data_IF_645386349765
#
_entry.id   IF_645386349765
#
_cell.length_a   1.000
_cell.length_b   1.000
_cell.length_c   1.000
_cell.angle_alpha   90.00
_cell.angle_beta   90.00
_cell.angle_gamma   90.00
#
_symmetry.space_group_name_H-M   'P 1'
#
loop_
_entity.id
_entity.type
_entity.pdbx_description
1 polymer ?
#
# COMPACT_ATOMS: atom_id res chain seq x y z
N UNK A 1 3.33 23.02 3.71
CA UNK A 1 2.89 22.15 2.95
C UNK A 1 1.17 21.69 3.12
N UNK A 2 0.28 21.48 2.32
CA UNK A 2 -1.00 21.23 2.75
C UNK A 2 -1.22 19.78 3.21
N UNK A 3 -0.65 18.80 2.19
CA UNK A 3 -0.10 17.93 2.59
C UNK A 3 0.30 16.88 3.44
N UNK A 4 0.23 16.15 3.62
CA UNK A 4 1.76 14.91 4.67
C UNK A 4 2.03 14.09 3.46
N UNK A 5 1.01 13.30 2.87
CA UNK A 5 1.70 12.71 1.76
C UNK A 5 0.14 12.65 0.47
N UNK A 6 0.58 12.44 -0.71
CA UNK A 6 -0.02 12.34 -1.73
C UNK A 6 0.35 11.33 -2.29
N UNK A 7 -1.05 10.42 -2.54
CA UNK A 7 -0.39 8.73 -3.15
C UNK A 7 -1.33 8.93 -4.74
N UNK A 8 -0.56 8.33 -5.66
CA UNK A 8 -1.18 8.32 -7.22
C UNK A 8 -0.71 6.76 -7.11
N UNK A 9 -1.86 6.10 -7.60
CA UNK A 9 -1.77 4.66 -7.68
C UNK A 9 -3.10 4.05 -8.31
N UNK A 10 -3.57 2.69 -8.68
CA UNK A 10 -4.51 2.26 -9.13
C UNK A 10 -5.57 2.15 -7.95
N UNK A 11 -6.60 2.35 -8.22
CA UNK A 11 -7.76 2.22 -7.32
C UNK A 11 -8.77 1.41 -8.26
N UNK A 12 -9.16 0.21 -7.20
CA UNK A 12 -10.00 -0.70 -7.23
C UNK A 12 -11.35 -1.47 -6.80
N UNK A 13 -11.90 -1.88 -7.41
CA UNK A 13 -13.29 -2.14 -6.73
C UNK A 13 -12.94 -3.72 -6.24
N UNK A 14 -12.97 -4.04 -5.22
CA UNK A 14 -12.89 -5.43 -4.39
C UNK A 14 -13.93 -6.26 -4.16
N UNK A 15 -14.36 -7.46 -5.19
CA UNK A 15 -16.00 -8.18 -4.19
C UNK A 15 -14.75 -9.46 -3.66
N UNK A 16 -14.96 -9.11 -2.77
CA UNK A 16 -14.41 -10.59 -1.92
C UNK A 16 -15.25 -11.36 -2.12
N UNK A 17 -15.11 -12.33 -2.53
CA UNK A 17 -16.29 -13.94 -2.41
C UNK A 17 -15.72 -14.64 -1.30
N UNK A 18 -16.26 -15.18 -0.15
CA UNK A 18 -15.95 -15.93 0.61
C UNK A 18 -16.65 -17.22 0.55
N UNK A 19 -15.79 -18.51 0.38
CA UNK A 19 -16.00 -20.08 0.30
C UNK A 19 -15.45 -20.99 1.44
N UNK A 20 -16.46 -21.82 1.63
CA UNK A 20 -15.82 -22.93 2.14
C UNK A 20 -14.63 -23.56 1.62
N UNK A 21 -14.19 -24.09 0.22
CA UNK A 21 -13.68 -24.31 -0.54
C UNK A 21 -14.05 -23.76 -1.97
N UNK A 22 -13.43 -24.08 -3.16
CA UNK A 22 -12.75 -23.67 -4.50
C UNK A 22 -13.97 -24.40 -4.92
N UNK A 23 -15.20 -23.84 -6.05
CA UNK A 23 -15.84 -24.96 -6.51
C UNK A 23 -14.85 -25.64 -7.66
N UNK A 24 -15.74 -26.75 -7.70
CA UNK A 24 -14.72 -27.85 -9.00
C UNK A 24 -15.48 -27.16 -9.99
N UNK A 25 -14.65 -26.96 -11.84
CA UNK A 25 -15.25 -27.16 -12.88
C UNK A 25 -16.44 -27.62 -12.90
N UNK A 26 -17.28 -26.63 -13.81
CA UNK A 26 -18.81 -27.13 -14.07
C UNK A 26 -19.85 -27.53 -13.51
N UNK A 27 -19.09 -27.29 -11.89
CA UNK A 27 -20.27 -26.71 -10.29
C UNK A 27 -21.10 -25.98 -9.83
N UNK A 28 -21.72 -25.85 -9.56
CA UNK A 28 -22.92 -24.95 -8.32
C UNK A 28 -22.26 -24.82 -7.02
N UNK A 29 -21.49 -23.71 -7.08
CA UNK A 29 -21.03 -23.59 -5.40
C UNK A 29 -21.70 -22.08 -4.75
N UNK A 30 -21.97 -22.21 -3.68
CA UNK A 30 -22.68 -21.18 -2.67
C UNK A 30 -21.44 -20.40 -2.09
N UNK A 31 -21.82 -19.04 -1.76
CA UNK A 31 -20.17 -18.10 -1.25
C UNK A 31 -21.24 -18.23 0.32
N UNK A 32 -20.44 -18.24 1.18
CA UNK A 32 -20.80 -17.97 2.01
C UNK A 32 -21.21 -16.10 2.73
N UNK A 33 -20.31 -15.36 2.44
CA UNK A 33 -20.36 -13.89 1.86
C UNK A 33 -19.60 -13.20 0.61
N UNK A 34 -20.62 -12.33 0.23
CA UNK A 34 -20.00 -11.66 -0.74
C UNK A 34 -19.65 -10.08 -0.32
N UNK A 35 -18.60 -9.03 0.10
CA UNK A 35 -18.23 -8.05 0.94
C UNK A 35 -17.50 -7.67 -0.64
N UNK A 36 -18.04 -6.30 -0.45
CA UNK A 36 -17.61 -5.25 -1.65
C UNK A 36 -16.97 -3.93 -0.65
N UNK A 37 -15.43 -3.62 -1.11
CA UNK A 37 -14.48 -2.92 -0.28
C UNK A 37 -13.64 -1.65 -1.54
N UNK A 38 -13.63 -0.45 -1.49
CA UNK A 38 -12.28 -0.36 -2.03
C UNK A 38 -10.99 -0.96 -1.90
N UNK A 39 -10.05 -1.66 -2.65
CA UNK A 39 -8.65 -1.93 -3.09
C UNK A 39 -7.21 -0.61 -4.15
N UNK A 40 -6.49 -1.12 -3.68
CA UNK A 40 -5.14 -1.01 -4.20
C UNK A 40 -4.30 -0.62 -3.28
N UNK A 41 -3.15 -0.54 -3.64
CA UNK A 41 -2.22 -0.07 -2.56
C UNK A 41 -1.98 0.77 -2.45
N UNK A 42 -1.98 2.17 -2.82
CA UNK A 42 -1.87 3.13 -2.74
C UNK A 42 -2.85 3.65 -2.01
N UNK A 43 -4.33 3.41 -2.07
CA UNK A 43 -5.63 3.93 -1.47
C UNK A 43 -5.19 3.20 -0.08
N UNK A 44 -4.72 2.38 0.03
CA UNK A 44 -4.78 1.58 1.57
C UNK A 44 -3.83 2.19 2.38
N UNK A 45 -2.89 2.11 1.52
CA UNK A 45 -1.49 3.22 2.61
C UNK A 45 -1.82 4.24 2.90
N UNK A 46 -2.37 5.21 1.85
CA UNK A 46 -3.27 6.96 2.49
C UNK A 46 -4.80 6.68 3.00
N UNK A 47 -5.49 5.67 3.23
CA UNK A 47 -6.11 5.40 4.60
C UNK A 47 -5.50 4.85 5.93
N UNK A 48 -4.57 4.05 5.78
CA UNK A 48 -3.68 3.53 6.81
C UNK A 48 -2.90 5.42 7.34
N UNK A 49 -2.46 6.15 6.91
CA UNK A 49 -1.93 7.26 6.82
C UNK A 49 -3.36 8.30 7.49
N UNK A 50 -3.90 8.09 6.78
CA UNK A 50 -5.13 9.34 7.36
C UNK A 50 -5.77 8.57 8.83
N UNK A 51 -5.89 7.77 8.51
CA UNK A 51 -6.27 6.78 10.08
C UNK A 51 -5.47 7.20 11.28
N UNK A 52 -3.94 7.29 11.22
CA UNK A 52 -2.91 7.97 12.09
C UNK A 52 -2.75 8.91 11.68
N UNK A 53 -3.82 10.22 11.69
CA UNK A 53 -3.79 11.65 11.69
C UNK A 53 -2.87 12.55 10.87
N UNK A 54 -2.74 11.95 9.59
CA UNK A 54 -1.63 12.64 8.06
C UNK A 54 -3.21 13.01 7.24
N UNK A 55 -2.43 14.32 6.48
CA UNK A 55 -3.44 14.83 5.40
C UNK A 55 -3.14 14.51 4.53
N UNK A 56 -3.92 13.38 4.07
CA UNK A 56 -3.88 12.66 2.33
C UNK A 56 -4.50 12.99 1.57
N UNK A 57 -3.91 13.42 0.59
CA UNK A 57 -4.65 13.26 -1.28
C UNK A 57 -4.67 12.20 -1.62
N UNK A 58 -5.40 11.54 -2.70
CA UNK A 58 -5.26 10.74 -3.88
C UNK A 58 -5.49 11.04 -5.10
N UNK A 59 -4.41 10.82 -6.38
CA UNK A 59 -4.87 10.85 -7.35
C UNK A 59 -4.86 9.48 -8.14
N UNK A 60 -5.72 9.54 -8.76
CA UNK A 60 -5.92 8.49 -9.73
C UNK A 60 -7.19 8.34 -10.82
N UNK A 61 -7.10 7.24 -11.96
CA UNK A 61 -8.44 7.30 -12.64
C UNK A 61 -9.43 6.18 -12.83
N UNK A 62 -10.29 6.99 -12.12
CA UNK A 62 -11.84 5.92 -11.93
C UNK A 62 -12.63 6.06 -13.46
N UNK A 63 -13.96 5.25 -13.67
CA UNK A 63 -14.69 5.84 -14.61
C UNK A 63 -15.65 6.43 -13.92
N UNK A 64 -16.47 7.35 -15.05
CA UNK A 64 -17.58 7.99 -14.44
C UNK A 64 -18.39 7.10 -13.96
N UNK A 65 -18.87 5.44 -13.20
CA UNK A 65 -19.60 5.00 -13.02
C UNK A 65 -19.99 4.82 -11.01
N UNK A 66 -20.81 4.06 -11.20
CA UNK A 66 -20.89 4.06 -9.63
C UNK A 66 -20.15 3.24 -8.59
N UNK A 67 -19.30 2.31 -9.16
CA UNK A 67 -18.19 2.06 -8.71
C UNK A 67 -16.70 2.82 -8.31
N UNK A 68 -16.47 4.06 -9.42
CA UNK A 68 -16.09 5.22 -9.12
C UNK A 68 -16.21 6.07 -7.91
N UNK A 69 -17.42 6.12 -7.72
CA UNK A 69 -18.10 6.69 -6.96
C UNK A 69 -18.31 6.59 -5.05
N UNK A 70 -18.47 4.77 -5.12
CA UNK A 70 -18.17 4.12 -4.10
C UNK A 70 -16.67 4.04 -3.74
N UNK A 71 -15.91 4.49 -4.32
CA UNK A 71 -14.35 4.01 -4.19
C UNK A 71 -13.96 5.56 -3.09
N UNK A 72 -14.44 6.39 -3.87
CA UNK A 72 -14.23 7.87 -3.08
C UNK A 72 -14.66 8.49 -1.99
N UNK A 73 -16.26 7.85 -1.63
CA UNK A 73 -16.58 7.84 -0.72
C UNK A 73 -16.50 7.02 0.54
N UNK A 74 -15.80 5.84 0.12
CA UNK A 74 -15.33 5.31 0.80
C UNK A 74 -13.86 5.40 1.75
N UNK A 75 -12.87 6.21 0.89
CA UNK A 75 -11.87 7.02 1.29
C UNK A 75 -11.70 8.13 1.76
N UNK A 76 -13.04 8.60 1.76
CA UNK A 76 -13.68 10.21 2.15
C UNK A 76 -14.12 9.78 3.96
N UNK A 77 -14.70 8.31 4.02
CA UNK A 77 -14.40 7.83 5.25
C UNK A 77 -13.41 7.74 6.59
N UNK A 78 -12.26 7.52 5.10
CA UNK A 78 -11.41 7.34 5.88
C UNK A 78 -10.36 8.65 6.19
N UNK A 79 -10.62 9.69 5.85
CA UNK A 79 -10.62 11.29 5.77
C UNK A 79 -9.23 11.68 4.59
N UNK A 80 -9.43 10.88 3.62
CA UNK A 80 -8.42 11.19 2.72
C UNK A 80 -9.46 11.91 1.24
N UNK A 81 -8.66 12.59 0.88
CA UNK A 81 -8.98 13.94 -0.16
C UNK A 81 -9.33 13.26 -1.07
N UNK A 82 -10.26 13.61 -2.49
CA UNK A 82 -10.53 12.95 -3.58
C UNK A 82 -10.77 13.77 -4.65
N UNK A 83 -10.85 14.85 -4.06
CA UNK A 83 -11.10 16.09 -5.55
C UNK A 83 -10.05 16.25 -6.31
N UNK A 84 -8.96 15.39 -6.18
CA UNK A 84 -8.09 15.17 -7.21
C UNK A 84 -7.88 13.88 -7.73
N UNK A 85 -9.21 13.40 -8.13
CA UNK A 85 -9.73 12.02 -9.04
C UNK A 85 -10.26 12.27 -10.05
N UNK A 86 -9.20 11.66 -11.18
CA UNK A 86 -9.84 11.71 -12.49
C UNK A 86 -10.77 10.92 -12.83
N UNK A 87 -12.13 11.34 -13.23
CA UNK A 87 -13.09 10.64 -13.61
C UNK A 87 -13.36 10.82 -15.18
N UNK A 88 -13.01 9.21 -15.69
CA UNK A 88 -12.83 9.17 -17.48
C UNK A 88 -14.27 8.86 -17.82
N UNK A 89 -14.89 9.73 -18.81
CA UNK A 89 -15.96 8.98 -19.73
C UNK A 89 -15.76 8.04 -20.36
N UNK A 90 -17.01 7.19 -20.39
CA UNK A 90 -16.67 5.96 -21.18
C UNK A 90 -15.64 4.79 -21.06
N UNK A 91 -15.03 5.00 -19.60
CA UNK A 91 -14.12 3.99 -18.89
C UNK A 91 -14.58 3.28 -17.98
N UNK A 92 -14.75 2.12 -17.67
CA UNK A 92 -15.25 1.55 -16.60
C UNK A 92 -14.15 1.20 -15.21
N UNK A 93 -14.61 1.86 -14.35
CA UNK A 93 -13.50 1.91 -12.86
C UNK A 93 -13.09 0.33 -13.00
N UNK A 94 -11.80 -0.20 -12.87
CA UNK A 94 -11.16 -1.56 -12.25
C UNK A 94 -11.88 -2.01 -11.08
N UNK A 95 -11.53 -3.49 -11.31
CA UNK A 95 -12.54 -4.48 -10.66
C UNK A 95 -11.79 -5.60 -10.12
N UNK A 96 -11.70 -6.56 -9.01
CA UNK A 96 -11.33 -7.44 -8.62
C UNK A 96 -12.13 -8.57 -8.19
N UNK A 97 -12.46 -9.69 -8.94
CA UNK A 97 -12.86 -10.64 -7.95
C UNK A 97 -11.79 -11.27 -7.48
N UNK A 98 -11.85 -11.41 -5.83
CA UNK A 98 -11.66 -11.99 -4.82
C UNK A 98 -11.84 -13.32 -4.08
N UNK A 99 -11.98 -14.72 -4.81
CA UNK A 99 -12.16 -15.74 -3.83
C UNK A 99 -11.05 -16.32 -2.78
N UNK A 100 -12.23 -16.67 -1.54
CA UNK A 100 -10.99 -16.94 -0.73
C UNK A 100 -11.65 -18.20 -0.07
N UNK A 101 -10.64 -19.35 -0.35
CA UNK A 101 -10.93 -20.66 -0.12
C UNK A 101 -10.64 -21.05 1.60
N UNK A 102 -11.53 -20.87 2.35
CA UNK A 102 -11.00 -21.14 4.03
C UNK A 102 -10.67 -22.41 4.32
N UNK A 103 -10.93 -23.27 3.62
CA UNK A 103 -10.69 -24.29 3.90
C UNK A 103 -9.23 -24.72 3.60
N UNK A 104 -7.89 -23.88 2.78
CA UNK A 104 -7.15 -23.74 3.15
C UNK A 104 -6.42 -22.38 3.19
N UNK A 105 -6.98 -21.13 3.61
CA UNK A 105 -6.15 -20.03 3.81
C UNK A 105 -5.76 -19.47 2.51
N UNK A 106 -6.35 -19.65 1.07
CA UNK A 106 -5.78 -19.40 -0.05
C UNK A 106 -6.64 -18.70 -0.51
N UNK A 107 -6.16 -17.62 -1.63
CA UNK A 107 -6.89 -16.16 -2.56
C UNK A 107 -6.52 -16.97 -4.03
N UNK A 108 -7.15 -16.04 -4.58
CA UNK A 108 -7.04 -15.70 -5.74
C UNK A 108 -7.98 -14.67 -6.74
N UNK A 109 -7.03 -13.86 -6.97
CA UNK A 109 -7.51 -12.03 -7.05
C UNK A 109 -7.57 -12.84 -8.89
N UNK A 110 -8.74 -12.18 -9.72
CA UNK A 110 -9.08 -11.69 -10.77
C UNK A 110 -9.31 -10.51 -11.31
N UNK A 111 -8.09 -9.60 -11.71
CA UNK A 111 -8.65 -8.40 -12.22
C UNK A 111 -9.35 -8.06 -13.31
N UNK A 112 -10.28 -7.35 -13.35
CA UNK A 112 -10.89 -6.74 -14.72
C UNK A 112 -10.36 -5.20 -14.62
N UNK A 113 -9.35 -4.91 -15.81
CA UNK A 113 -9.61 -3.88 -15.49
C UNK A 113 -9.20 -3.21 -17.16
N UNK A 114 -9.90 -1.65 -17.40
CA UNK A 114 -9.78 -1.16 -18.59
C UNK A 114 -8.64 -0.77 -18.86
N UNK A 115 -7.77 -0.83 -20.23
CA UNK A 115 -6.57 -0.46 -20.67
C UNK A 115 -6.40 0.95 -20.66
N UNK A 116 -7.99 1.58 -21.26
CA UNK A 116 -8.24 3.27 -21.29
C UNK A 116 -7.93 3.61 -19.59
N UNK A 117 -8.93 3.06 -18.80
CA UNK A 117 -8.40 3.77 -17.26
C UNK A 117 -6.96 4.03 -16.52
N UNK A 118 -6.53 4.69 -17.18
CA UNK A 118 -4.86 5.26 -16.93
C UNK A 118 -4.93 6.64 -16.14
N UNK A 119 -4.08 7.10 -16.28
CA UNK A 119 -2.73 8.46 -16.05
C UNK A 119 -1.96 8.74 -17.13
N UNK A 120 -1.88 9.46 -18.62
CA UNK A 120 -0.86 9.02 -18.83
C UNK A 120 0.12 10.52 -19.07
N UNK A 121 -0.69 11.55 -18.56
CA UNK A 121 -0.67 13.26 -17.84
C UNK A 121 -1.29 13.46 -16.87
N UNK A 122 -0.42 14.74 -15.98
CA UNK A 122 -1.06 15.30 -15.10
C UNK A 122 -1.72 16.37 -15.78
N UNK A 123 -3.12 16.99 -14.88
CA UNK A 123 -3.69 17.78 -14.74
C UNK A 123 -2.69 18.84 -14.30
N UNK A 124 -2.77 20.33 -14.79
CA UNK A 124 -2.20 21.75 -14.27
C UNK A 124 -2.32 21.61 -12.93
N UNK A 125 -3.69 21.61 -12.56
CA UNK A 125 -4.26 22.07 -10.64
C UNK A 125 -3.56 20.53 -10.57
N UNK A 126 -2.44 20.12 -9.39
CA UNK A 126 -2.42 18.88 -8.96
C UNK A 126 -1.70 18.92 -7.28
N UNK A 127 -1.90 18.22 -6.23
CA UNK A 127 -1.51 18.65 -4.95
C UNK A 127 0.45 18.30 -4.69
N UNK A 128 0.98 18.23 -6.12
CA UNK A 128 1.95 17.80 -5.49
C UNK A 128 3.16 18.57 -5.33
N UNK A 129 2.58 20.01 -5.65
CA UNK A 129 3.24 21.28 -5.36
C UNK A 129 3.39 21.83 -3.44
N UNK A 130 2.71 21.01 -3.07
CA UNK A 130 2.50 21.10 -1.93
C UNK A 130 2.32 19.90 -0.60
N UNK A 131 2.87 18.69 -1.02
CA UNK A 131 3.25 17.31 -0.41
C UNK A 131 4.17 17.26 0.20
N UNK A 132 4.71 16.98 1.16
CA UNK A 132 6.28 16.20 2.14
C UNK A 132 6.75 14.83 1.20
N UNK A 133 5.46 14.01 0.97
CA UNK A 133 5.62 12.57 0.34
C UNK A 133 4.89 12.82 -0.37
N UNK A 134 5.29 11.55 -1.95
CA UNK A 134 4.39 11.19 -3.07
C UNK A 134 4.52 9.61 -2.38
N UNK A 135 3.16 9.13 -2.46
CA UNK A 135 3.74 7.86 -2.53
C UNK A 135 2.99 7.07 -3.93
N UNK A 136 3.63 6.04 -5.03
CA UNK A 136 3.19 5.65 -5.81
C UNK A 136 3.29 4.38 -5.89
N UNK A 137 2.63 3.53 -6.80
CA UNK A 137 2.70 2.12 -7.24
C UNK A 137 2.87 1.62 -8.52
N UNK A 138 3.59 2.72 -9.32
CA UNK A 138 3.80 2.67 -10.85
C UNK A 138 3.12 1.83 -11.53
N UNK A 139 1.85 1.93 -11.58
CA UNK A 139 0.52 1.92 -12.41
C UNK A 139 0.51 2.98 -13.48
N UNK A 140 1.00 3.80 -12.71
CA UNK A 140 1.01 5.13 -14.24
C UNK A 140 2.26 5.56 -14.65
N UNK A 141 3.15 4.88 -14.79
CA UNK A 141 4.78 5.57 -14.79
C UNK A 141 5.22 6.59 -15.47
N UNK A 142 4.63 7.06 -16.84
CA UNK A 142 4.66 8.28 -17.24
C UNK A 142 4.62 9.72 -16.09
N UNK A 143 3.04 9.57 -15.38
CA UNK A 143 2.62 10.56 -14.63
C UNK A 143 3.45 9.94 -13.64
N UNK A 144 3.74 9.29 -12.70
CA UNK A 144 4.45 9.06 -11.63
C UNK A 144 6.17 9.62 -11.77
N UNK A 145 6.24 9.40 -12.82
CA UNK A 145 8.01 10.44 -13.09
C UNK A 145 7.45 11.84 -13.29
N UNK A 146 6.62 12.49 -14.12
CA UNK A 146 5.73 13.50 -13.88
C UNK A 146 5.41 14.45 -12.23
N UNK A 147 4.96 13.35 -11.79
CA UNK A 147 4.52 13.85 -10.10
C UNK A 147 5.58 13.40 -9.21
N UNK A 148 6.51 12.66 -9.39
CA UNK A 148 8.45 12.90 -8.78
C UNK A 148 9.12 13.97 -8.71
N UNK A 149 9.11 14.42 -10.22
CA UNK A 149 9.90 16.06 -10.39
C UNK A 149 9.73 16.87 -9.64
N UNK A 150 7.84 16.85 -9.66
CA UNK A 150 7.37 18.32 -8.67
C UNK A 150 7.05 18.48 -7.77
N UNK A 151 7.48 16.75 -6.83
CA UNK A 151 7.61 17.05 -6.04
C UNK A 151 9.03 17.23 -4.69
N UNK A 152 9.91 16.43 -6.26
CA UNK A 152 11.76 16.86 -5.85
C UNK A 152 11.95 18.35 -5.96
N UNK A 153 11.12 19.12 -6.82
CA UNK A 153 11.44 20.70 -7.02
C UNK A 153 11.09 21.00 -5.62
N UNK A 154 10.24 20.91 -4.71
CA UNK A 154 9.98 21.14 -3.77
C UNK A 154 9.96 20.76 -2.43
N UNK A 155 11.42 20.02 -2.53
CA UNK A 155 12.07 19.01 -1.50
C UNK A 155 11.55 18.23 -0.90
N UNK A 156 10.22 17.45 -1.32
CA UNK A 156 9.43 16.27 -0.98
C UNK A 156 10.31 15.31 -1.13
N UNK A 157 9.44 13.99 -1.33
CA UNK A 157 10.38 12.86 -1.38
C UNK A 157 9.63 11.95 -1.94
N UNK A 158 10.08 11.10 -2.56
CA UNK A 158 8.85 9.77 -3.52
C UNK A 158 9.28 8.48 -2.80
N UNK A 159 7.74 7.38 -2.48
CA UNK A 159 8.30 6.28 -2.24
C UNK A 159 7.31 5.64 -2.75
N UNK A 160 8.04 4.23 -3.36
CA UNK A 160 7.05 3.29 -4.24
C UNK A 160 6.69 2.16 -3.30
N UNK A 161 5.64 1.46 -3.87
CA UNK A 161 5.69 0.39 -3.48
C UNK A 161 5.50 -0.71 -4.45
N UNK A 162 5.75 -1.95 -4.44
CA UNK A 162 5.97 -2.66 -5.43
C UNK A 162 6.16 -4.35 -4.79
N UNK A 163 4.63 -4.39 -4.70
CA UNK A 163 4.03 -5.36 -4.00
C UNK A 163 3.67 -7.02 -5.15
N UNK A 164 3.25 -6.35 -6.53
CA UNK A 164 3.28 -7.24 -7.33
C UNK A 164 4.33 -7.68 -8.26
N UNK A 165 4.18 -8.56 -9.39
CA UNK A 165 5.32 -8.79 -10.38
C UNK A 165 5.09 -8.24 -11.88
N UNK A 166 5.14 -6.41 -11.35
CA UNK A 166 5.10 -5.42 -12.38
C UNK A 166 6.55 -4.90 -12.25
N UNK A 167 6.99 -4.75 -14.03
CA UNK A 167 7.84 -4.26 -14.01
C UNK A 167 8.13 -2.95 -13.95
N UNK A 168 8.74 -2.08 -13.16
CA UNK A 168 8.97 -0.86 -13.19
C UNK A 168 9.93 -0.01 -14.11
N UNK A 169 9.78 1.52 -14.52
CA UNK A 169 11.24 1.61 -15.23
C UNK A 169 11.82 2.05 -14.88
N UNK A 170 13.11 1.50 -14.90
CA UNK A 170 14.29 2.81 -14.76
C UNK A 170 14.26 3.84 -14.08
N UNK A 171 13.62 5.17 -15.45
CA UNK A 171 13.45 5.49 -15.07
C UNK A 171 12.36 6.73 -13.65
N UNK A 172 12.15 5.84 -13.36
CA UNK A 172 10.80 6.09 -12.34
C UNK A 172 11.72 5.85 -10.79
N UNK A 173 12.45 4.58 -10.86
CA UNK A 173 13.63 3.55 -9.73
C UNK A 173 14.15 5.13 -9.56
N UNK A 174 14.52 5.84 -10.67
CA UNK A 174 15.61 7.07 -10.38
C UNK A 174 15.25 8.33 -9.34
N UNK A 175 14.20 8.27 -9.30
CA UNK A 175 12.78 9.42 -8.65
C UNK A 175 12.83 8.76 -7.28
N UNK A 176 13.16 7.75 -7.23
CA UNK A 176 12.39 7.19 -5.80
C UNK A 176 13.46 7.29 -4.59
N UNK A 177 12.99 7.75 -3.38
CA UNK A 177 13.65 7.80 -2.30
C UNK A 177 13.71 6.99 -1.36
N UNK A 178 12.14 6.32 -1.20
CA UNK A 178 11.93 5.54 -0.21
C UNK A 178 11.49 3.84 -1.10
N UNK A 179 11.82 3.05 -1.38
CA UNK A 179 11.81 1.63 -1.77
C UNK A 179 11.59 0.60 -0.83
N UNK A 180 10.28 0.20 -0.86
CA UNK A 180 9.81 -1.02 -0.57
C UNK A 180 8.86 -1.94 -1.05
N UNK A 181 9.32 -3.01 -0.96
CA UNK A 181 9.33 -4.49 -1.81
C UNK A 181 9.14 -5.57 -1.22
N UNK A 182 8.07 -6.54 -2.27
CA UNK A 182 7.66 -7.83 -1.54
C UNK A 182 9.06 -8.70 -1.97
N UNK A 183 9.88 -9.63 -1.05
CA UNK A 183 10.29 -10.71 -1.54
C UNK A 183 9.62 -11.71 -2.58
N UNK A 184 8.55 -11.09 -2.98
CA UNK A 184 8.03 -12.11 -4.00
C UNK A 184 8.59 -11.46 -5.61
N UNK A 185 8.93 -10.29 -5.32
CA UNK A 185 9.41 -9.32 -6.49
C UNK A 185 10.52 -9.50 -6.97
N UNK A 186 10.14 -10.22 -8.83
CA UNK A 186 11.57 -10.85 -9.60
C UNK A 186 12.10 -9.86 -10.27
N UNK A 187 11.91 -8.78 -10.31
CA UNK A 187 12.46 -7.97 -11.48
C UNK A 187 14.12 -8.00 -10.96
N UNK A 188 15.05 -8.12 -12.40
CA UNK A 188 16.38 -8.45 -12.07
C UNK A 188 16.83 -6.90 -11.44
N UNK A 189 18.04 -7.59 -10.44
CA UNK A 189 18.82 -6.34 -9.88
C UNK A 189 17.83 -5.76 -8.59
N UNK A 190 17.08 -5.95 -8.80
CA UNK A 190 16.03 -5.12 -7.40
C UNK A 190 16.32 -5.90 -5.87
N UNK A 191 15.93 -7.60 -6.54
CA UNK A 191 15.69 -8.63 -5.07
C UNK A 191 16.31 -9.75 -5.43
N UNK A 192 17.54 -10.22 -4.44
CA UNK A 192 18.38 -11.16 -4.57
C UNK A 192 17.76 -12.78 -3.45
N UNK A 193 18.41 -13.73 -3.56
CA UNK A 193 17.96 -14.90 -2.85
C UNK A 193 17.80 -14.46 -1.27
N UNK A 194 18.68 -13.58 -1.26
CA UNK A 194 18.86 -13.38 0.48
C UNK A 194 18.38 -11.46 0.18
N UNK A 195 17.66 -11.62 1.62
CA UNK A 195 16.98 -9.84 2.03
C UNK A 195 18.30 -9.27 2.26
N UNK A 196 18.75 -9.76 3.05
CA UNK A 196 19.98 -9.14 3.68
C UNK A 196 21.25 -8.43 2.13
N UNK A 197 21.32 -9.67 1.80
CA UNK A 197 22.16 -9.36 0.39
C UNK A 197 21.78 -8.33 -0.56
N UNK A 198 19.96 -8.46 -0.93
CA UNK A 198 19.28 -7.42 -1.69
C UNK A 198 19.69 -5.90 -1.37
N UNK A 199 19.28 -6.11 0.43
CA UNK A 199 19.63 -4.51 1.01
C UNK A 199 20.76 -3.88 0.80
N UNK A 200 21.81 -4.56 1.07
CA UNK A 200 23.36 -4.57 0.77
C UNK A 200 23.47 -3.88 -0.26
N UNK A 201 23.18 -4.47 -1.88
CA UNK A 201 23.12 -4.20 -2.86
C UNK A 201 22.32 -2.54 -3.52
N UNK A 202 20.97 -2.62 -3.03
CA UNK A 202 20.30 -1.65 -2.86
C UNK A 202 20.97 -0.37 -2.11
N UNK A 203 21.64 -0.36 -1.26
CA UNK A 203 21.28 0.42 -0.42
C UNK A 203 23.25 1.28 -0.77
N UNK A 204 23.75 0.62 -2.15
CA UNK A 204 24.80 1.38 -3.08
C UNK A 204 24.11 2.45 -3.97
N UNK A 205 22.71 2.22 -3.86
CA UNK A 205 22.41 3.43 -4.82
C UNK A 205 21.96 4.39 -3.87
N UNK A 206 20.82 4.97 -4.48
CA UNK A 206 20.51 6.48 -3.88
C UNK A 206 19.62 6.83 -3.04
N UNK A 207 18.47 4.94 -2.85
CA UNK A 207 17.76 5.15 -1.74
C UNK A 207 17.88 5.62 -0.48
N UNK A 208 17.16 6.58 0.22
CA UNK A 208 17.22 6.93 1.98
C UNK A 208 16.67 5.69 2.77
N UNK A 209 15.40 5.13 2.37
CA UNK A 209 15.16 3.60 3.05
C UNK A 209 14.60 3.02 2.44
N UNK A 210 14.93 1.83 2.61
CA UNK A 210 14.68 0.22 1.53
C UNK A 210 14.01 -0.68 2.82
N UNK A 211 12.73 -1.09 2.08
CA UNK A 211 12.30 -2.46 2.84
C UNK A 211 11.99 -3.41 1.97
N UNK A 212 12.04 -4.49 2.82
CA UNK A 212 11.80 -5.54 2.17
C UNK A 212 11.16 -6.74 3.19
N UNK A 213 9.84 -6.89 2.52
CA UNK A 213 8.51 -7.36 3.27
C UNK A 213 8.57 -8.92 2.73
N UNK A 214 8.30 -9.39 3.85
CA UNK A 214 8.92 -11.15 4.15
C UNK A 214 7.31 -11.73 4.48
N UNK A 215 6.51 -11.45 4.67
CA UNK A 215 4.92 -12.05 5.00
C UNK A 215 5.13 -12.29 6.53
N UNK A 216 4.96 -14.08 6.51
CA UNK A 216 4.90 -14.44 7.91
C UNK A 216 6.47 -14.35 8.47
N UNK A 217 7.19 -14.31 8.06
CA UNK A 217 8.92 -14.03 8.18
C UNK A 217 8.95 -12.82 8.92
N UNK A 218 8.54 -11.52 8.29
CA UNK A 218 8.74 -10.45 8.67
C UNK A 218 9.45 -9.46 7.88
N UNK A 219 10.11 -8.42 7.81
CA UNK A 219 10.40 -7.51 7.11
C UNK A 219 12.07 -7.08 7.35
N UNK A 220 12.64 -6.78 6.50
CA UNK A 220 14.17 -6.25 6.65
C UNK A 220 14.27 -4.63 6.10
N UNK A 221 14.33 -3.81 6.85
CA UNK A 221 15.15 -2.41 6.82
C UNK A 221 16.24 -1.84 6.68
N UNK A 222 16.22 -1.54 5.84
CA UNK A 222 17.80 -0.23 5.57
C UNK A 222 17.74 1.16 5.61
N UNK A 223 18.07 1.78 6.65
CA UNK A 223 18.18 3.36 6.75
C UNK A 223 19.14 3.60 7.77
N UNK A 224 19.72 4.85 7.23
CA UNK A 224 21.39 5.36 8.15
C UNK A 224 21.90 4.40 7.47
N UNK A 225 22.58 3.72 7.07
CA UNK A 225 23.67 2.48 7.02
C UNK A 225 23.69 1.62 7.85
N UNK A 226 22.43 1.30 8.76
CA UNK A 226 21.82 -0.09 9.46
C UNK A 226 20.88 -1.02 8.72
N UNK A 227 21.03 -1.51 8.89
CA UNK A 227 20.11 -3.11 8.59
C UNK A 227 19.29 -3.35 9.78
N UNK A 228 17.94 -3.67 9.88
CA UNK A 228 17.20 -4.12 10.72
C UNK A 228 16.47 -5.16 10.30
N UNK A 229 16.45 -5.98 11.04
CA UNK A 229 15.02 -7.56 10.99
C UNK A 229 14.40 -6.92 12.07
N UNK A 230 13.02 -7.09 11.57
CA UNK A 230 11.52 -7.32 12.22
C UNK A 230 10.92 -8.43 12.22
N UNK A 231 10.82 -9.33 13.06
CA UNK A 231 9.82 -10.64 12.77
C UNK A 231 8.22 -9.92 13.01
N UNK A 232 7.72 -10.79 11.76
CA UNK A 232 6.22 -10.95 12.23
C UNK A 232 5.64 -11.60 13.35
N UNK A 233 4.87 -10.38 13.84
CA UNK A 233 3.70 -11.04 14.92
C UNK A 233 3.13 -11.95 14.72
N UNK A 234 3.27 -12.97 15.53
CA UNK A 234 1.92 -13.61 15.37
C UNK A 234 0.84 -13.87 16.19
N UNK A 235 -0.45 -13.93 15.00
CA UNK A 235 -1.70 -13.52 15.07
C UNK A 235 -2.15 -14.46 14.50
N UNK A 236 -3.34 -14.74 15.00
CA UNK A 236 -4.61 -15.61 14.48
C UNK A 236 -4.99 -14.53 12.98
N UNK A 237 -4.57 -15.05 12.05
CA UNK A 237 -4.80 -14.38 10.43
C UNK A 237 -6.18 -14.72 10.22
N UNK A 238 -7.34 -14.27 9.82
CA UNK A 238 -8.29 -13.97 8.97
C UNK A 238 -8.56 -13.71 7.80
N UNK A 239 -7.84 -12.90 7.51
CA UNK A 239 -7.16 -12.57 5.76
C UNK A 239 -6.15 -11.58 5.92
N UNK A 240 -4.99 -11.75 5.37
CA UNK A 240 -4.22 -11.08 4.91
C UNK A 240 -4.29 -9.73 4.16
N UNK A 241 -5.57 -10.08 3.22
CA UNK A 241 -5.50 -9.03 1.91
C UNK A 241 -4.95 -7.70 2.35
N UNK A 242 -4.07 -6.99 1.55
CA UNK A 242 -3.99 -5.37 2.22
C UNK A 242 -3.37 -5.33 3.27
N UNK A 243 -2.23 -6.43 4.07
CA UNK A 243 -1.25 -6.29 5.06
C UNK A 243 -0.38 -5.32 4.63
N UNK A 244 0.23 -5.65 3.43
CA UNK A 244 1.44 -5.37 2.70
C UNK A 244 1.40 -3.50 2.75
N UNK A 245 0.04 -2.93 2.07
CA UNK A 245 -0.24 -1.72 2.26
C UNK A 245 -0.46 -0.64 3.26
N UNK A 246 -1.08 -1.75 4.47
CA UNK A 246 -0.79 -1.13 5.96
C UNK A 246 0.39 -0.93 6.14
N UNK A 247 0.90 -1.88 6.19
CA UNK A 247 2.58 -1.98 6.35
C UNK A 247 2.90 -0.72 5.87
N UNK A 248 2.97 -0.93 4.58
CA UNK A 248 3.64 0.84 3.76
C UNK A 248 3.06 1.79 4.56
N UNK A 249 1.80 1.97 5.04
CA UNK A 249 1.17 3.21 5.19
C UNK A 249 1.91 3.51 6.78
N UNK A 250 1.77 2.75 7.48
CA UNK A 250 2.73 2.62 8.94
C UNK A 250 3.84 3.14 8.69
N UNK A 251 4.70 2.55 7.79
CA UNK A 251 5.96 2.73 7.65
C UNK A 251 6.33 4.16 7.45
N UNK A 252 5.60 4.93 6.57
CA UNK A 252 5.26 5.76 5.93
C UNK A 252 5.29 6.93 7.41
N UNK A 253 3.81 6.78 8.24
CA UNK A 253 3.93 7.65 9.14
C UNK A 253 5.16 7.70 10.13
N UNK A 254 5.87 6.47 10.52
CA UNK A 254 6.96 6.53 11.39
C UNK A 254 8.12 7.56 10.56
N UNK A 255 8.14 7.14 9.76
CA UNK A 255 9.64 7.62 8.64
C UNK A 255 9.25 9.40 8.82
N UNK A 256 7.50 9.99 8.34
CA UNK A 256 7.03 11.47 8.75
C UNK A 256 7.35 11.92 10.09
N UNK A 257 7.18 11.21 11.11
CA UNK A 257 7.36 10.88 12.96
C UNK A 257 8.54 11.45 13.12
N UNK A 258 9.43 11.21 12.31
CA UNK A 258 11.42 10.62 12.73
C UNK A 258 11.53 9.44 13.58
N UNK A 259 10.93 8.26 13.81
CA UNK A 259 11.29 7.23 14.43
C UNK A 259 12.34 6.87 13.93
N UNK A 260 13.34 6.22 14.99
CA UNK A 260 13.92 5.11 14.70
C UNK A 260 13.94 4.32 13.48
N UNK A 261 15.08 3.42 13.15
CA UNK A 261 15.00 2.38 12.20
C UNK A 261 13.83 1.43 12.67
N UNK A 262 14.11 1.06 14.30
CA UNK A 262 13.76 -0.31 15.01
C UNK A 262 12.42 0.15 15.30
N UNK A 263 11.83 1.50 15.43
CA UNK A 263 10.46 2.03 15.64
C UNK A 263 9.70 1.65 14.62
N UNK A 264 10.60 2.59 13.52
CA UNK A 264 9.50 2.05 12.37
C UNK A 264 9.12 1.14 11.72
N UNK A 265 10.09 -0.28 12.03
CA UNK A 265 9.88 -1.46 11.51
C UNK A 265 9.31 -2.00 12.62
N UNK A 266 9.41 -1.74 14.12
CA UNK A 266 7.75 -2.39 14.80
C UNK A 266 6.78 -2.42 14.55
N UNK A 267 6.42 -0.80 14.63
CA UNK A 267 5.12 0.28 14.41
C UNK A 267 4.06 -0.71 12.97
N UNK A 268 5.36 -0.83 11.83
CA UNK A 268 4.58 -1.02 10.88
C UNK A 268 4.10 -2.28 10.70
N UNK A 269 4.94 -3.44 11.39
CA UNK A 269 4.66 -4.71 12.02
C UNK A 269 3.78 -4.83 12.19
N UNK A 270 3.16 -4.18 13.58
CA UNK A 270 2.08 -4.09 14.83
C UNK A 270 0.62 -3.82 13.70
N UNK A 271 0.95 -2.54 13.15
CA UNK A 271 -0.24 -2.11 12.41
C UNK A 271 -0.55 -3.48 11.12
N UNK A 272 0.01 -4.20 10.62
CA UNK A 272 -0.03 -4.65 9.47
C UNK A 272 -0.84 -5.89 10.04
N UNK A 273 0.04 -6.65 11.21
CA UNK A 273 -0.88 -7.87 12.08
C UNK A 273 -2.23 -7.44 12.46
N UNK A 274 -2.39 -6.04 13.32
CA UNK A 274 -3.62 -5.67 13.34
C UNK A 274 -4.64 -6.16 12.67
N UNK A 275 -4.60 -5.46 11.58
CA UNK A 275 -5.20 -5.61 10.28
C UNK A 275 -5.38 -7.45 10.07
N UNK A 276 -4.55 -8.45 9.90
CA UNK A 276 -4.96 -9.45 9.38
C UNK A 276 -6.00 -10.28 10.74
N UNK A 277 -6.43 -9.49 11.55
CA UNK A 277 -7.51 -10.33 12.50
C UNK A 277 -8.79 -9.65 11.73
N UNK A 278 -9.03 -8.83 10.28
CA UNK A 278 -10.01 -8.31 9.91
C UNK A 278 -10.21 -9.00 8.69
N UNK A 279 -11.71 -9.44 7.99
CA UNK A 279 -11.58 -9.64 6.66
C UNK A 279 -11.68 -8.17 5.68
N UNK A 280 -10.94 -7.92 4.57
CA UNK A 280 -10.83 -6.91 3.62
C UNK A 280 -9.62 -6.51 3.60
N UNK A 281 -9.41 -5.58 2.72
CA UNK A 281 -7.81 -4.56 3.08
C UNK A 281 -7.98 -3.71 3.53
N UNK A 282 -9.14 -2.87 3.97
CA UNK A 282 -9.11 -1.87 4.76
C UNK A 282 -10.25 -1.68 6.00
N UNK A 283 -11.03 -3.11 6.57
CA UNK A 283 -12.02 -2.86 7.66
C UNK A 283 -10.75 -2.83 9.13
N UNK A 284 -9.44 -3.56 9.00
CA UNK A 284 -8.99 -4.02 9.90
C UNK A 284 -7.61 -2.83 10.09
N UNK A 285 -7.75 -1.74 9.48
CA UNK A 285 -6.76 -0.59 9.48
C UNK A 285 -7.09 -0.38 10.80
N UNK A 286 -5.35 -0.10 12.06
CA UNK A 286 -5.96 0.37 13.17
C UNK A 286 -5.08 1.64 13.37
N UNK A 287 -6.04 2.47 14.51
CA UNK A 287 -5.62 4.08 14.47
C UNK A 287 -4.44 3.88 15.83
N UNK A 288 -3.65 4.90 15.91
CA UNK A 288 -2.49 5.05 16.84
C UNK A 288 -2.76 4.27 18.09
N UNK A 289 -4.06 4.42 18.71
CA UNK A 289 -4.61 4.31 19.89
C UNK A 289 -4.85 2.32 19.92
N UNK A 290 -4.94 1.88 18.65
CA UNK A 290 -5.20 0.27 18.83
C UNK A 290 -3.49 -0.28 18.49
N UNK A 291 -2.63 0.14 17.49
CA UNK A 291 -1.69 0.11 17.40
C UNK A 291 -0.72 0.26 18.91
N UNK A 292 -0.45 1.54 19.25
CA UNK A 292 0.30 1.58 21.00
C UNK A 292 -0.33 0.26 21.72
N UNK A 293 -2.04 0.01 22.08
CA UNK A 293 -2.47 -0.90 22.92
C UNK A 293 -1.74 -2.32 22.38
N UNK A 294 -1.89 -3.30 20.99
CA UNK A 294 -1.40 -3.96 20.19
C UNK A 294 0.00 -4.43 20.90
N UNK A 295 0.80 -3.07 20.96
CA UNK A 295 2.13 -2.75 20.91
C UNK A 295 2.89 -3.52 22.72
N UNK A 296 1.69 -3.09 23.60
CA UNK A 296 1.63 -3.25 24.98
C UNK A 296 1.52 -4.46 25.54
N UNK A 297 0.15 -4.78 24.51
CA UNK A 297 -0.09 -6.55 24.82
C UNK A 297 1.50 -7.68 24.22
N UNK A 298 2.04 -7.06 23.52
CA UNK A 298 3.81 -7.70 23.45
C UNK A 298 4.86 -7.46 23.32
N UNK A 299 4.74 -6.81 24.94
CA UNK A 299 5.46 -6.03 25.57
C UNK A 299 6.26 -5.30 24.78
N UNK A 300 5.72 -4.71 24.11
CA UNK A 300 6.90 -4.23 23.36
C UNK A 300 7.19 -2.79 23.75
N UNK A 301 8.07 -2.09 23.44
CA UNK A 301 7.85 -0.47 23.79
C UNK A 301 6.90 0.67 23.08
N UNK A 302 6.66 1.40 23.61
CA UNK A 302 5.42 2.53 22.85
C UNK A 302 5.63 4.09 23.34
N UNK A 303 6.44 3.97 24.30
CA UNK A 303 6.89 5.64 24.51
C UNK A 303 7.55 6.88 23.30
N UNK A 304 7.15 6.16 21.95
CA UNK A 304 7.86 6.57 21.02
C UNK A 304 6.33 7.29 20.04
N UNK A 305 5.16 6.42 20.50
CA UNK A 305 3.71 6.70 19.79
C UNK A 305 3.16 7.91 20.67
N UNK A 306 3.32 8.95 20.37
CA UNK A 306 2.61 10.29 20.83
C UNK A 306 1.38 10.29 20.31
#
# INVERSE_FOLDING_TARGET
MTYDCVGMGITVLDELVVLDAYPQPNSKGRAKTIIRQGGGPVPTALATLSRLGKRCALVTALGMDSHGRFLCQELEQFGVETRYVHYLPSVTTPRAIILIDQSKGERTVLLAQDSACTLKQLEPVQPFDQCRLLHVDGHYPEADIQAAERVHHQGGLVSLDIGSNRLVPEALLKKVDILVVSESYQQKGIIQSDPVKSLEHLAKQHFKLIGITCGTIGSYLYFNNKIHYEPAFKVTTIDSTGAGDVYHGALLYGFLQGFTLEQMARFAAAAAARKCGHVGGKAGIPDLQQIKQFLQDHNSDTDFIS
#
